data_IF_686012343657
#
_entry.id   IF_686012343657
#
_cell.length_a   1.000
_cell.length_b   1.000
_cell.length_c   1.000
_cell.angle_alpha   90.00
_cell.angle_beta   90.00
_cell.angle_gamma   90.00
#
_symmetry.space_group_name_H-M   'P 1'
#
loop_
_entity.id
_entity.type
_entity.pdbx_description
1 polymer ?
#
# COMPACT_ATOMS: atom_id res chain seq x y z
N UNK A 1 -50.77 -2.70 -34.47
CA UNK A 1 -49.69 -1.32 -34.26
C UNK A 1 -49.59 -2.19 -33.00
N UNK A 2 -48.22 -1.76 -32.75
CA UNK A 2 -47.43 -2.15 -31.77
C UNK A 2 -46.14 -1.94 -31.92
N UNK A 3 -45.59 -0.93 -31.60
CA UNK A 3 -44.42 -0.23 -31.55
C UNK A 3 -43.91 -1.57 -30.55
N UNK A 4 -42.60 -1.84 -31.02
CA UNK A 4 -41.55 -2.32 -29.81
C UNK A 4 -40.61 -1.23 -29.49
N UNK A 5 -40.59 -1.09 -28.43
CA UNK A 5 -39.62 -0.17 -28.01
C UNK A 5 -38.31 -0.55 -28.26
N UNK A 6 -37.60 -0.46 -28.82
CA UNK A 6 -35.72 -0.54 -29.15
C UNK A 6 -35.34 -0.79 -27.09
N UNK A 7 -35.49 -1.28 -26.39
CA UNK A 7 -34.49 -1.14 -25.04
C UNK A 7 -33.14 -1.13 -25.57
N UNK A 8 -32.15 -0.67 -25.90
CA UNK A 8 -30.88 -0.50 -26.53
C UNK A 8 -30.26 -1.03 -25.23
N UNK A 9 -29.02 -2.36 -24.83
CA UNK A 9 -28.88 -2.23 -23.95
C UNK A 9 -27.96 -1.68 -22.71
N UNK A 10 -28.01 -1.50 -21.55
CA UNK A 10 -26.98 -0.73 -20.91
C UNK A 10 -25.44 -0.60 -21.73
N UNK A 11 -25.18 0.52 -21.74
CA UNK A 11 -23.96 0.45 -22.39
C UNK A 11 -22.75 0.29 -21.14
N UNK A 12 -22.00 -1.01 -21.16
CA UNK A 12 -21.09 -1.38 -19.88
C UNK A 12 -19.69 -1.07 -20.25
N UNK A 13 -19.55 0.57 -19.39
CA UNK A 13 -18.59 0.58 -18.86
C UNK A 13 -17.63 0.11 -18.62
N UNK A 14 -16.72 -0.87 -19.65
CA UNK A 14 -15.45 -1.57 -19.45
C UNK A 14 -14.46 -0.24 -18.68
N UNK A 15 -14.15 -0.61 -17.07
CA UNK A 15 -13.02 -0.07 -16.85
C UNK A 15 -11.98 0.30 -17.34
N UNK A 16 -11.44 1.11 -17.52
CA UNK A 16 -10.13 0.92 -17.87
C UNK A 16 -8.61 0.51 -17.47
N UNK A 17 -9.43 0.05 -16.54
CA UNK A 17 -8.14 -0.95 -15.28
C UNK A 17 -7.74 -2.60 -16.54
N UNK A 18 -6.89 -2.88 -16.33
CA UNK A 18 -6.70 -4.55 -16.26
C UNK A 18 -7.43 -5.40 -14.55
N UNK A 19 -8.82 -5.78 -15.08
CA UNK A 19 -9.02 -6.66 -14.20
C UNK A 19 -8.30 -7.73 -13.64
N UNK A 20 -8.12 -8.10 -12.45
CA UNK A 20 -7.10 -9.08 -12.01
C UNK A 20 -7.94 -9.71 -10.33
N UNK A 21 -8.53 -10.55 -10.38
CA UNK A 21 -9.80 -10.87 -9.20
C UNK A 21 -8.23 -11.47 -8.13
N UNK A 22 -8.62 -10.95 -6.60
CA UNK A 22 -8.07 -11.90 -5.74
C UNK A 22 -8.02 -13.66 -5.61
N UNK A 23 -7.50 -14.02 -4.90
CA UNK A 23 -5.86 -13.65 -4.69
C UNK A 23 -5.37 -13.97 -5.01
N UNK A 24 -4.09 -13.07 -5.25
CA UNK A 24 -2.79 -12.85 -5.78
C UNK A 24 -1.85 -13.60 -5.36
N UNK A 25 -1.08 -13.98 -6.06
CA UNK A 25 0.19 -14.58 -6.10
C UNK A 25 1.24 -13.61 -6.72
N UNK A 26 2.13 -13.18 -5.58
CA UNK A 26 3.19 -12.02 -6.46
C UNK A 26 4.86 -12.62 -5.79
N UNK A 27 6.09 -12.01 -6.63
CA UNK A 27 6.88 -12.55 -6.37
C UNK A 27 7.94 -11.14 -6.02
N UNK A 28 8.77 -10.59 -5.54
CA UNK A 28 9.20 -9.44 -5.12
C UNK A 28 10.63 -9.85 -4.43
N UNK A 29 11.00 -8.12 -4.39
CA UNK A 29 12.20 -7.98 -3.23
C UNK A 29 11.31 -6.76 -2.29
N UNK A 30 11.93 -6.97 -1.13
CA UNK A 30 11.12 -6.65 -0.07
C UNK A 30 12.12 -5.99 1.27
N UNK A 31 12.36 -4.93 1.32
CA UNK A 31 12.67 -3.96 2.40
C UNK A 31 11.72 -3.50 3.56
N UNK A 32 12.24 -4.16 4.71
CA UNK A 32 11.19 -3.84 6.31
C UNK A 32 12.38 -2.90 6.76
N UNK A 33 11.51 -2.12 7.26
CA UNK A 33 11.70 -1.43 8.19
C UNK A 33 10.80 -1.31 9.63
N UNK A 34 11.02 -2.13 10.94
CA UNK A 34 9.61 -2.09 11.72
C UNK A 34 10.10 -0.84 12.80
N UNK A 35 8.85 -0.81 13.86
CA UNK A 35 9.29 0.46 14.95
C UNK A 35 8.46 -0.14 15.70
N UNK A 36 8.37 0.90 16.83
CA UNK A 36 7.29 0.17 17.61
C UNK A 36 6.80 1.71 18.29
N UNK A 37 5.18 1.95 18.43
CA UNK A 37 4.92 3.14 19.31
C UNK A 37 3.99 2.95 20.57
N UNK A 38 4.07 3.40 21.47
CA UNK A 38 3.01 3.68 22.10
C UNK A 38 1.99 4.99 22.34
N UNK A 39 0.97 4.59 21.83
CA UNK A 39 0.51 6.36 21.77
C UNK A 39 -0.06 6.25 23.20
N UNK A 40 -0.20 8.05 23.51
CA UNK A 40 -1.18 8.06 24.58
C UNK A 40 -2.19 7.98 24.43
N UNK A 41 -3.27 7.98 25.87
CA UNK A 41 -4.45 7.83 25.79
C UNK A 41 -5.51 8.73 24.79
N UNK A 42 -6.11 8.27 24.13
CA UNK A 42 -6.76 9.25 23.10
C UNK A 42 -6.25 9.42 21.70
N UNK A 43 -4.68 9.42 21.74
CA UNK A 43 -3.91 9.54 20.39
C UNK A 43 -4.75 9.05 19.23
N UNK A 44 -4.61 9.65 18.13
CA UNK A 44 -5.06 9.24 16.72
C UNK A 44 -4.34 9.52 15.83
N UNK A 45 -3.32 8.66 14.69
CA UNK A 45 -2.80 9.43 13.87
C UNK A 45 -3.11 10.51 12.82
N UNK A 46 -2.38 11.98 12.50
CA UNK A 46 -3.00 12.77 12.32
C UNK A 46 -3.25 12.74 11.09
N UNK A 47 -4.02 13.78 10.18
CA UNK A 47 -4.44 13.76 8.66
C UNK A 47 -3.07 13.20 8.32
N UNK A 48 -1.79 14.13 8.24
CA UNK A 48 -0.93 13.34 7.36
C UNK A 48 -0.12 11.77 7.09
N UNK A 49 -0.75 11.12 8.27
CA UNK A 49 -0.50 9.50 7.99
C UNK A 49 -1.49 8.76 7.50
N UNK A 50 -2.55 9.86 6.87
CA UNK A 50 -3.10 9.33 5.41
C UNK A 50 -3.25 10.06 4.25
N UNK A 51 -3.72 9.31 2.92
CA UNK A 51 -3.64 10.44 1.56
C UNK A 51 -4.83 11.39 1.70
N UNK A 52 -4.56 12.01 1.26
CA UNK A 52 -5.58 13.28 0.95
C UNK A 52 -7.10 12.97 0.88
N UNK A 53 -7.41 11.97 0.25
CA UNK A 53 -8.36 11.41 -0.15
C UNK A 53 -9.20 10.74 1.00
N UNK A 54 -8.64 9.92 1.83
CA UNK A 54 -8.82 9.15 2.84
C UNK A 54 -8.87 9.93 4.08
N UNK A 55 -7.59 10.86 4.03
CA UNK A 55 -7.45 11.83 5.03
C UNK A 55 -9.04 13.16 5.49
N UNK A 56 -9.59 12.80 3.64
CA UNK A 56 -10.70 13.57 4.22
C UNK A 56 -11.92 12.97 4.21
N UNK A 57 -11.60 12.15 4.82
CA UNK A 57 -13.04 11.38 4.33
C UNK A 57 -13.04 10.34 6.23
N UNK A 58 -14.39 9.95 6.17
CA UNK A 58 -14.83 8.53 7.05
C UNK A 58 -14.06 7.71 7.48
N UNK A 59 -12.93 7.36 6.07
CA UNK A 59 -11.78 6.56 6.78
C UNK A 59 -10.66 6.83 7.73
N UNK A 60 -10.64 8.32 8.16
CA UNK A 60 -9.50 8.67 9.15
C UNK A 60 -10.79 9.48 10.26
N UNK A 61 -11.71 8.72 10.17
CA UNK A 61 -12.31 9.61 11.07
C UNK A 61 -12.68 8.36 12.37
N UNK A 62 -11.87 8.03 13.56
CA UNK A 62 -12.08 7.42 14.89
C UNK A 62 -13.64 7.18 15.86
N UNK A 63 -14.33 8.33 15.31
CA UNK A 63 -15.57 7.45 15.84
C UNK A 63 -16.42 7.03 15.04
N UNK A 64 -16.28 7.13 13.51
CA UNK A 64 -16.57 6.06 12.41
C UNK A 64 -15.91 4.71 12.25
N UNK A 65 -14.36 4.48 12.45
CA UNK A 65 -13.85 3.66 12.42
C UNK A 65 -13.37 2.85 13.73
N UNK A 66 -13.42 3.51 14.77
CA UNK A 66 -12.83 2.92 15.57
C UNK A 66 -10.90 3.35 16.34
N UNK A 67 -10.82 2.84 17.29
CA UNK A 67 -9.48 3.44 17.92
C UNK A 67 -8.33 3.19 17.53
N UNK A 68 -7.44 3.69 17.45
CA UNK A 68 -5.88 3.34 17.09
C UNK A 68 -5.29 2.83 18.77
N UNK A 69 -4.39 2.16 18.82
CA UNK A 69 -3.66 0.97 19.95
C UNK A 69 -2.11 1.21 19.47
N UNK A 70 -1.30 1.78 18.18
CA UNK A 70 -0.18 1.68 17.95
C UNK A 70 0.55 0.01 18.26
N UNK A 71 1.54 0.06 18.36
CA UNK A 71 2.54 -0.77 18.57
C UNK A 71 3.72 -1.18 17.63
N UNK A 72 3.78 -2.29 16.73
CA UNK A 72 4.63 -2.61 16.34
C UNK A 72 3.96 -1.79 14.64
N UNK A 73 5.03 -0.85 14.90
CA UNK A 73 4.57 0.14 13.19
C UNK A 73 5.59 -0.46 12.34
N UNK A 74 5.28 -0.45 10.56
CA UNK A 74 5.69 -1.10 9.45
C UNK A 74 5.95 -0.25 8.50
N UNK A 75 7.09 -0.22 8.01
CA UNK A 75 7.34 0.32 6.32
C UNK A 75 8.21 -0.65 5.31
N UNK A 76 6.90 -0.63 4.42
CA UNK A 76 7.66 -1.99 3.65
C UNK A 76 7.97 -0.96 1.80
N UNK A 77 9.59 -1.35 1.89
CA UNK A 77 9.63 -1.41 0.54
C UNK A 77 9.52 -2.23 -0.53
N UNK A 78 8.78 -2.43 -1.87
CA UNK A 78 8.72 -3.70 -1.87
C UNK A 78 8.64 -3.80 -3.69
N UNK A 79 9.57 -4.95 -4.39
CA UNK A 79 9.63 -4.31 -5.71
C UNK A 79 9.55 -5.38 -6.41
N UNK A 80 7.84 -5.63 -6.71
CA UNK A 80 7.48 -7.13 -7.25
C UNK A 80 7.84 -6.88 -8.82
N UNK A 81 8.11 -8.21 -9.01
CA UNK A 81 8.67 -8.86 -10.48
C UNK A 81 7.66 -9.51 -11.39
N UNK A 82 6.91 -9.94 -10.58
CA UNK A 82 5.64 -10.65 -11.34
C UNK A 82 4.60 -10.68 -10.39
N UNK A 83 3.48 -9.70 -10.74
CA UNK A 83 2.05 -10.58 -10.34
C UNK A 83 0.99 -10.21 -11.40
N UNK A 84 -0.41 -10.49 -10.97
CA UNK A 84 -1.30 -10.37 -11.97
C UNK A 84 -1.69 -8.98 -12.77
N UNK A 85 -1.26 -8.29 -12.47
CA UNK A 85 -1.35 -6.92 -13.15
C UNK A 85 0.25 -6.47 -14.15
N UNK A 86 0.88 -7.24 -13.62
CA UNK A 86 2.80 -6.96 -14.11
C UNK A 86 3.59 -6.70 -13.12
N UNK A 87 4.70 -5.99 -13.46
CA UNK A 87 5.76 -5.93 -12.25
C UNK A 87 5.55 -4.33 -11.64
N UNK A 88 5.26 -4.32 -10.16
CA UNK A 88 4.83 -3.02 -9.89
C UNK A 88 5.80 -2.89 -8.24
N UNK A 89 6.43 -1.58 -8.24
CA UNK A 89 7.17 -0.90 -6.82
C UNK A 89 5.84 -0.79 -5.92
N UNK A 90 6.12 -1.20 -4.60
CA UNK A 90 5.28 -0.65 -3.48
C UNK A 90 5.79 -0.14 -2.33
N UNK A 91 5.31 0.81 -1.52
CA UNK A 91 5.56 1.17 -0.48
C UNK A 91 4.35 1.55 0.61
N UNK A 92 4.19 0.76 1.82
CA UNK A 92 3.50 0.80 2.67
C UNK A 92 4.01 1.64 3.86
N UNK A 93 3.01 2.08 4.43
CA UNK A 93 2.98 2.49 5.52
C UNK A 93 1.88 1.87 6.98
N UNK A 94 1.87 1.43 7.44
CA UNK A 94 1.42 0.86 8.56
C UNK A 94 2.00 1.07 9.76
N UNK A 95 1.23 2.17 10.70
CA UNK A 95 1.24 3.05 12.03
C UNK A 95 0.97 1.81 12.79
N UNK A 96 0.45 0.47 12.65
CA UNK A 96 0.31 -0.51 13.70
C UNK A 96 -1.54 -0.86 14.11
N UNK A 97 -1.70 -1.00 15.21
CA UNK A 97 -2.78 -1.78 15.39
C UNK A 97 -4.10 -0.66 15.54
N UNK A 98 -5.30 -1.00 14.99
CA UNK A 98 -6.37 -0.28 15.35
C UNK A 98 -7.85 -1.84 15.40
N UNK A 99 -8.65 -1.01 16.66
CA UNK A 99 -9.32 -1.33 16.86
C UNK A 99 -11.03 -1.34 16.30
N UNK A 100 -11.86 -2.19 16.29
CA UNK A 100 -13.04 -1.66 15.17
C UNK A 100 -14.00 -0.77 15.81
N UNK A 101 -15.16 0.05 15.77
CA UNK A 101 -15.87 0.92 15.97
C UNK A 101 -16.97 -0.54 17.07
N UNK A 102 -16.79 -1.60 17.13
CA UNK A 102 -17.55 -2.58 18.14
C UNK A 102 -16.94 -3.22 19.15
N UNK A 103 -15.18 -2.92 19.37
CA UNK A 103 -14.00 -3.02 20.36
C UNK A 103 -14.27 -4.53 20.22
N UNK A 104 -14.30 -5.30 19.16
CA UNK A 104 -14.46 -6.81 18.83
C UNK A 104 -13.34 -7.57 18.02
N UNK A 105 -12.95 -6.45 17.56
CA UNK A 105 -11.90 -6.91 15.99
C UNK A 105 -10.73 -5.86 16.25
N UNK A 106 -9.03 -6.08 16.80
CA UNK A 106 -8.16 -5.39 16.28
C UNK A 106 -7.05 -6.58 15.20
N UNK A 107 -6.63 -5.39 14.90
CA UNK A 107 -5.74 -5.52 13.62
C UNK A 107 -5.14 -4.84 13.04
N UNK A 108 -4.14 -4.76 11.86
CA UNK A 108 -3.30 -3.83 11.58
C UNK A 108 -4.13 -2.64 9.96
N UNK A 109 -3.79 -1.75 10.59
CA UNK A 109 -4.80 -0.47 8.91
C UNK A 109 -3.25 0.12 8.49
N UNK A 110 -3.44 -0.02 7.38
CA UNK A 110 -2.55 0.20 6.38
C UNK A 110 -2.70 1.95 6.14
N UNK A 111 -2.59 2.88 6.55
CA UNK A 111 -3.25 3.89 6.42
C UNK A 111 -2.58 5.14 5.16
N UNK A 112 -1.29 4.37 4.54
CA UNK A 112 -0.86 4.74 3.15
C UNK A 112 -0.12 3.89 2.46
N UNK A 113 -0.39 4.17 1.15
CA UNK A 113 -0.02 2.66 0.62
C UNK A 113 0.67 3.92 -0.89
N UNK A 114 1.71 3.53 -1.16
CA UNK A 114 1.63 4.37 -3.16
C UNK A 114 2.53 3.20 -3.78
N UNK A 115 1.83 2.96 -4.72
CA UNK A 115 2.47 1.35 -5.82
C UNK A 115 2.65 2.52 -7.40
N UNK A 116 3.51 1.86 -7.98
CA UNK A 116 3.87 2.47 -9.31
C UNK A 116 2.72 2.10 -10.49
N UNK A 117 2.13 1.59 -10.18
CA UNK A 117 0.97 0.78 -11.03
C UNK A 117 -0.23 1.44 -10.58
N UNK A 118 -1.09 1.76 -11.83
CA UNK A 118 -2.39 2.43 -11.53
C UNK A 118 -3.54 0.76 -11.25
N UNK A 119 -3.32 0.00 -12.90
CA UNK A 119 -3.61 -1.31 -12.26
C UNK A 119 -3.94 -1.91 -10.98
N UNK A 120 -2.34 -1.71 -10.11
CA UNK A 120 -2.34 -1.98 -9.19
C UNK A 120 -2.53 -1.57 -7.99
N UNK A 121 -3.15 -0.03 -7.97
CA UNK A 121 -4.54 0.81 -7.03
C UNK A 121 -6.00 0.27 -7.53
N UNK A 122 -6.40 0.07 -8.69
CA UNK A 122 -7.97 0.09 -9.33
C UNK A 122 -8.04 -1.18 -8.27
N UNK A 123 -7.00 -2.65 -8.60
CA UNK A 123 -7.14 -3.85 -8.44
C UNK A 123 -7.26 -4.00 -6.40
N UNK A 124 -6.21 -3.02 -6.14
CA UNK A 124 -6.19 -2.69 -4.67
C UNK A 124 -7.21 -2.67 -3.75
N UNK A 125 -7.90 -1.16 -4.29
CA UNK A 125 -8.84 -0.74 -3.40
C UNK A 125 -9.88 -1.30 -4.07
N UNK A 126 -10.48 -2.22 -4.79
CA UNK A 126 -11.91 -2.84 -5.47
C UNK A 126 -11.96 -4.25 -4.32
N UNK A 127 -10.71 -5.12 -4.47
CA UNK A 127 -10.61 -6.66 -4.14
C UNK A 127 -10.05 -6.59 -2.20
N UNK A 128 -9.37 -5.47 -1.66
CA UNK A 128 -8.83 -5.43 -0.84
C UNK A 128 -9.25 -4.52 0.60
N UNK A 129 -10.16 -3.36 -0.17
CA UNK A 129 -10.45 -2.02 0.64
C UNK A 129 -8.93 -1.41 1.10
N UNK A 130 -7.67 -1.39 0.52
CA UNK A 130 -6.72 -0.86 0.33
C UNK A 130 -6.13 0.62 -0.41
N UNK A 131 -6.28 1.48 0.91
CA UNK A 131 -5.84 3.33 0.36
C UNK A 131 -5.10 3.36 -0.60
N UNK A 132 -4.46 2.78 -1.61
CA UNK A 132 -3.22 2.87 -2.45
C UNK A 132 -3.49 4.24 -3.74
N UNK A 133 -2.61 4.63 -4.08
CA UNK A 133 -1.98 5.99 -4.76
C UNK A 133 -1.14 5.69 -5.33
N UNK A 134 -1.46 6.30 -6.45
CA UNK A 134 -0.17 6.32 -7.33
C UNK A 134 1.09 6.91 -7.21
N UNK A 135 2.26 6.55 -7.61
CA UNK A 135 3.76 7.40 -7.17
C UNK A 135 4.40 6.74 -8.24
N UNK A 136 5.92 7.85 -8.36
CA UNK A 136 6.92 7.40 -8.88
C UNK A 136 7.87 6.51 -7.77
N UNK A 137 8.74 5.90 -8.75
CA UNK A 137 9.48 4.84 -7.71
C UNK A 137 11.06 5.11 -8.60
N UNK A 138 12.10 5.33 -7.15
CA UNK A 138 13.79 5.34 -8.24
C UNK A 138 13.99 4.46 -7.10
N UNK A 139 15.06 3.55 -7.59
CA UNK A 139 15.55 2.70 -7.19
C UNK A 139 16.99 2.62 -8.21
N UNK A 140 17.98 3.35 -7.54
CA UNK A 140 19.62 3.74 -7.74
C UNK A 140 20.44 2.10 -7.76
N UNK A 141 20.76 1.44 -8.36
CA UNK A 141 21.71 0.35 -8.72
C UNK A 141 22.79 0.73 -7.27
N UNK A 142 23.09 -0.75 -6.75
CA UNK A 142 24.27 -0.40 -5.90
C UNK A 142 25.50 -1.05 -6.78
N UNK A 143 26.41 0.24 -7.03
CA UNK A 143 27.80 -0.14 -7.88
C UNK A 143 28.83 -1.13 -7.38
N UNK A 144 28.76 -0.97 -5.88
CA UNK A 144 29.22 -2.16 -5.27
C UNK A 144 28.69 -3.68 -4.59
N UNK A 145 27.70 -3.60 -5.41
CA UNK A 145 27.00 -4.75 -5.06
C UNK A 145 27.86 -6.09 -6.24
N UNK A 146 28.31 -7.09 -5.73
CA UNK A 146 29.31 -7.55 -5.80
C UNK A 146 28.91 -9.48 -5.85
N UNK A 147 28.19 -9.47 -4.85
CA UNK A 147 26.89 -10.54 -4.81
C UNK A 147 25.65 -10.37 -4.59
N UNK A 148 24.89 -12.19 -4.58
CA UNK A 148 23.98 -11.89 -4.35
C UNK A 148 23.43 -11.70 -2.71
N UNK A 149 24.17 -11.46 -2.12
CA UNK A 149 24.14 -10.67 -0.47
C UNK A 149 24.49 -9.35 0.04
N UNK A 150 25.20 -8.65 -1.62
CA UNK A 150 25.12 -7.56 -1.62
C UNK A 150 23.83 -6.74 -1.52
N UNK A 151 23.42 -5.43 -0.95
CA UNK A 151 22.43 -5.35 -1.37
C UNK A 151 22.08 -4.10 -2.35
N UNK A 152 21.63 -4.88 -3.25
CA UNK A 152 21.06 -4.50 -4.75
C UNK A 152 21.05 -2.92 -5.11
N UNK A 153 20.51 -2.30 -4.54
CA UNK A 153 20.31 -0.71 -4.36
C UNK A 153 20.76 0.41 -3.26
N UNK A 154 21.48 1.07 -3.75
CA UNK A 154 22.51 2.51 -2.52
C UNK A 154 20.82 3.26 -2.19
N UNK A 155 20.44 3.49 -3.34
CA UNK A 155 19.18 4.52 -2.80
C UNK A 155 17.96 3.94 -3.20
N UNK A 156 16.59 4.54 -2.48
CA UNK A 156 15.43 4.24 -2.87
C UNK A 156 14.39 5.54 -2.74
N UNK A 157 13.81 6.16 -3.65
CA UNK A 157 13.13 7.24 -3.77
C UNK A 157 12.09 7.06 -4.03
N UNK A 158 10.74 7.73 -3.49
CA UNK A 158 9.00 8.04 -3.93
C UNK A 158 8.63 9.20 -3.94
N UNK A 159 8.09 9.45 -5.27
CA UNK A 159 7.62 10.76 -6.01
C UNK A 159 6.39 11.11 -6.27
N UNK A 160 5.72 12.06 -6.14
CA UNK A 160 4.40 11.80 -7.06
C UNK A 160 4.20 11.51 -8.06
N UNK A 161 3.81 11.13 -9.01
CA UNK A 161 3.37 10.73 -10.32
C UNK A 161 3.42 11.86 -11.11
N UNK A 162 3.39 12.77 -11.04
CA UNK A 162 3.23 14.38 -11.34
C UNK A 162 4.17 15.10 -11.21
N UNK A 163 5.25 14.71 -10.22
CA UNK A 163 6.47 15.51 -10.02
C UNK A 163 7.70 14.82 -9.18
N UNK A 164 8.21 14.39 -10.71
CA UNK A 164 9.11 13.29 -9.71
C UNK A 164 10.55 13.90 -8.99
N UNK A 165 10.83 15.05 -9.35
CA UNK A 165 11.92 16.01 -9.29
C UNK A 165 11.93 16.03 -7.49
N UNK A 166 10.59 16.17 -7.03
CA UNK A 166 10.39 16.50 -5.18
C UNK A 166 9.93 14.91 -4.76
N UNK A 167 11.03 13.97 -3.87
CA UNK A 167 10.27 13.41 -3.44
C UNK A 167 10.14 13.48 -1.90
N UNK A 168 8.85 12.62 -1.86
CA UNK A 168 8.30 12.61 -0.43
C UNK A 168 8.54 11.59 0.60
N UNK A 169 9.65 10.90 0.20
CA UNK A 169 10.23 9.27 0.85
C UNK A 169 11.89 9.54 -0.22
N UNK A 170 12.67 8.87 0.60
CA UNK A 170 14.23 9.14 -0.20
C UNK A 170 15.01 8.06 1.52
N UNK A 171 15.50 7.55 1.09
CA UNK A 171 16.71 6.64 2.01
C UNK A 171 17.28 5.86 1.16
N UNK A 172 18.67 6.30 1.57
CA UNK A 172 20.22 6.01 1.19
C UNK A 172 20.25 4.17 1.94
N UNK A 173 20.49 3.68 1.46
CA UNK A 173 20.86 1.81 1.63
C UNK A 173 22.40 2.03 1.67
N UNK A 174 23.21 1.83 3.64
CA UNK A 174 24.25 1.43 3.45
C UNK A 174 24.35 -0.18 4.10
N UNK A 175 25.33 -0.97 3.12
CA UNK A 175 26.02 -2.16 4.28
C UNK A 175 26.18 -1.62 5.75
N UNK A 176 25.66 -2.72 6.52
CA UNK A 176 26.07 -2.41 8.15
C UNK A 176 27.12 -3.54 8.39
N UNK A 177 28.29 -3.25 9.00
CA UNK A 177 29.36 -4.22 9.40
C UNK A 177 28.98 -5.22 9.96
N UNK A 178 28.10 -4.65 10.95
CA UNK A 178 27.61 -5.45 12.51
C UNK A 178 26.77 -6.79 11.88
N UNK A 179 25.88 -6.81 10.68
CA UNK A 179 24.70 -7.37 10.53
C UNK A 179 24.86 -7.36 8.65
N UNK A 180 25.78 -8.49 8.38
CA UNK A 180 25.79 -8.57 6.85
C UNK A 180 24.27 -8.42 6.25
N UNK A 181 24.24 -7.86 5.49
CA UNK A 181 23.12 -7.79 4.52
C UNK A 181 22.89 -9.69 4.34
N UNK A 182 21.98 -10.18 4.75
CA UNK A 182 21.15 -11.28 5.10
C UNK A 182 20.43 -11.37 3.54
N UNK A 183 20.36 -11.75 2.74
CA UNK A 183 18.81 -11.62 1.79
C UNK A 183 18.69 -13.55 2.41
N UNK A 184 17.30 -13.60 2.95
CA UNK A 184 17.00 -14.28 3.71
C UNK A 184 15.44 -15.02 2.38
N UNK A 185 15.14 -15.97 1.82
CA UNK A 185 13.68 -15.99 1.18
C UNK A 185 13.11 -16.11 2.13
N UNK A 186 11.92 -15.30 2.18
CA UNK A 186 10.81 -15.09 3.77
C UNK A 186 9.52 -15.23 2.87
N UNK A 187 8.64 -15.77 3.18
CA UNK A 187 7.32 -16.56 2.91
C UNK A 187 6.61 -15.48 3.87
N UNK A 188 5.61 -14.67 3.75
CA UNK A 188 4.55 -14.05 4.60
C UNK A 188 3.63 -15.20 5.15
N UNK A 189 3.14 -16.31 4.69
CA UNK A 189 2.39 -17.56 5.05
C UNK A 189 3.27 -17.54 6.54
N UNK A 190 4.06 -17.57 6.82
CA UNK A 190 4.96 -18.02 8.14
C UNK A 190 5.50 -17.14 9.04
N UNK A 191 4.49 -15.99 9.15
CA UNK A 191 4.36 -14.50 9.82
C UNK A 191 4.03 -15.12 11.34
N UNK A 192 4.54 -15.19 12.38
CA UNK A 192 4.28 -15.37 13.58
C UNK A 192 3.36 -14.14 14.27
N UNK A 193 3.06 -12.85 13.37
CA UNK A 193 2.28 -11.74 13.59
C UNK A 193 1.12 -11.86 12.51
N UNK A 194 -0.32 -11.50 13.76
CA UNK A 194 -1.33 -11.55 12.95
C UNK A 194 -1.00 -10.11 11.68
N UNK A 195 -1.36 -10.64 10.73
CA UNK A 195 -1.41 -10.06 9.84
C UNK A 195 -2.71 -9.62 8.60
N UNK A 196 -4.14 -9.61 9.98
CA UNK A 196 -4.97 -9.38 10.02
C UNK A 196 -5.24 -8.08 9.62
N UNK A 197 -5.65 -7.41 8.63
CA UNK A 197 -6.14 -6.27 8.26
C UNK A 197 -7.44 -5.48 8.43
N UNK A 198 -7.96 -4.63 9.18
CA UNK A 198 -8.97 -4.19 9.37
C UNK A 198 -9.37 -2.25 9.10
N UNK A 199 -9.32 -2.46 7.46
CA UNK A 199 -9.48 -1.66 6.54
C UNK A 199 -10.76 -0.92 6.57
N UNK A 200 -11.21 0.24 7.01
CA UNK A 200 -13.19 0.92 7.02
C UNK A 200 -13.10 0.91 5.66
N UNK A 201 -14.19 1.40 5.08
CA UNK A 201 -14.72 1.48 3.62
C UNK A 201 -13.94 2.68 3.23
N UNK A 202 -13.35 2.51 1.91
CA UNK A 202 -12.64 3.35 1.49
C UNK A 202 -13.50 4.45 0.39
N UNK A 203 -13.65 5.64 0.64
CA UNK A 203 -13.80 6.59 -0.59
C UNK A 203 -13.66 6.54 -2.14
N UNK A 204 -14.42 6.91 -2.78
CA UNK A 204 -14.38 6.71 -4.11
C UNK A 204 -13.69 8.01 -3.99
N UNK A 205 -12.83 8.19 -5.64
CA UNK A 205 -12.07 8.77 -6.12
C UNK A 205 -13.32 9.79 -7.04
N UNK A 206 -13.33 11.03 -7.13
CA UNK A 206 -13.74 11.91 -8.52
C UNK A 206 -13.33 11.29 -10.09
N UNK A 207 -11.58 11.63 -9.29
CA UNK A 207 -11.12 11.46 -10.97
C UNK A 207 -10.41 9.33 -10.87
N UNK A 208 -11.69 8.25 -10.54
CA UNK A 208 -11.30 7.02 -10.49
C UNK A 208 -10.65 6.49 -11.77
N UNK A 209 -11.75 6.96 -12.70
CA UNK A 209 -11.24 6.66 -14.38
C UNK A 209 -9.62 6.93 -14.30
N UNK A 210 -8.86 7.65 -13.86
CA UNK A 210 -7.46 7.74 -13.99
C UNK A 210 -6.42 7.70 -13.23
N UNK A 211 -7.47 7.50 -11.65
CA UNK A 211 -5.75 7.35 -10.71
C UNK A 211 -6.74 5.62 -10.03
N UNK A 212 -7.22 5.32 -10.69
CA UNK A 212 -7.93 4.13 -10.27
C UNK A 212 -8.65 4.06 -8.75
#
# INVERSE_FOLDING_TARGET
>A
MGDLEDTQPPVETSSPFLDAPAPWLCKGEAFWFFGYFSPPKGYYPPKSAFSDLEGSSSFANPEVTGTYKGGLTTIMVIRYKESPVGPYDEIIWNPGKFCGPAATTQGLRITRIYVSSVDSVYNGRKNWNIPKEHAHFTFVPNPNATDSRSLPYSKISVAPANDVDHPFFSVDLTPTWIFGSASIPYSTSITPISTRLVQPPLPQSPDWQKNG
#
